data_IF_974266724492
#
_entry.id   IF_974266724492
#
_cell.length_a   1.000
_cell.length_b   1.000
_cell.length_c   1.000
_cell.angle_alpha   90.00
_cell.angle_beta   90.00
_cell.angle_gamma   90.00
#
_symmetry.space_group_name_H-M   'P 1'
#
loop_
_entity.id
_entity.type
_entity.pdbx_description
1 polymer ?
#
# COMPACT_ATOMS: atom_id res chain seq x y z
N UNK A 1 14.83 -56.55 55.77
CA UNK A 1 13.91 -55.99 56.42
C UNK A 1 14.36 -54.28 56.38
N UNK A 2 13.71 -54.05 56.13
CA UNK A 2 13.91 -51.85 55.71
C UNK A 2 14.12 -52.12 54.21
N UNK A 3 13.62 -50.37 53.90
CA UNK A 3 12.60 -49.72 54.25
C UNK A 3 12.33 -49.20 53.04
N UNK A 4 10.57 -49.18 52.60
CA UNK A 4 10.55 -48.19 51.30
C UNK A 4 10.85 -46.96 51.53
N UNK A 5 11.02 -45.89 50.61
CA UNK A 5 10.72 -44.42 51.08
C UNK A 5 10.77 -44.15 49.15
N UNK A 6 9.37 -43.87 49.12
CA UNK A 6 8.96 -42.54 48.04
C UNK A 6 9.46 -41.14 47.86
N UNK A 7 10.07 -40.92 47.22
CA UNK A 7 9.75 -38.84 47.28
C UNK A 7 10.20 -38.66 46.29
N UNK A 8 9.14 -38.46 44.97
CA UNK A 8 8.81 -37.60 43.52
C UNK A 8 8.69 -36.40 44.13
N UNK A 9 8.92 -35.33 43.75
CA UNK A 9 8.09 -34.10 43.16
C UNK A 9 8.98 -32.91 42.87
N UNK A 10 8.52 -32.67 41.51
CA UNK A 10 8.66 -31.47 41.19
C UNK A 10 9.77 -30.57 40.50
N UNK A 11 10.23 -31.00 39.58
CA UNK A 11 11.05 -29.58 38.68
C UNK A 11 10.02 -28.82 38.21
N UNK A 12 9.97 -27.24 38.95
CA UNK A 12 9.40 -26.45 38.03
C UNK A 12 10.69 -25.53 37.10
N UNK A 13 10.13 -26.06 35.79
CA UNK A 13 10.18 -25.63 34.56
C UNK A 13 9.16 -24.50 34.22
N UNK A 14 9.94 -23.93 34.64
CA UNK A 14 9.14 -21.84 34.51
C UNK A 14 9.16 -22.10 33.01
N UNK A 15 8.10 -22.28 32.22
CA UNK A 15 8.68 -22.19 31.02
C UNK A 15 8.28 -21.03 30.35
N UNK A 16 9.24 -19.95 30.41
CA UNK A 16 8.70 -18.63 29.78
C UNK A 16 8.47 -18.59 28.33
N UNK A 17 7.22 -18.62 28.19
CA UNK A 17 6.63 -18.93 26.69
C UNK A 17 6.34 -17.05 26.20
N UNK A 18 8.16 -17.00 26.10
CA UNK A 18 7.76 -15.22 24.89
C UNK A 18 6.87 -15.65 23.75
N UNK A 19 5.69 -15.24 24.51
CA UNK A 19 4.26 -14.53 22.88
C UNK A 19 5.63 -13.75 21.98
N UNK A 20 6.18 -14.49 21.15
CA UNK A 20 6.11 -14.03 20.02
C UNK A 20 5.10 -12.83 19.40
N UNK A 21 4.70 -11.75 19.85
CA UNK A 21 4.33 -10.80 19.81
C UNK A 21 4.57 -10.54 18.30
N UNK A 22 3.66 -10.74 17.29
CA UNK A 22 4.06 -10.26 15.51
C UNK A 22 4.82 -9.10 16.07
N UNK A 23 5.88 -8.88 15.64
CA UNK A 23 6.66 -7.35 15.22
C UNK A 23 5.59 -6.52 14.46
N UNK A 24 4.96 -5.19 15.22
CA UNK A 24 4.06 -4.57 15.25
C UNK A 24 5.09 -3.51 14.53
N UNK A 25 5.23 -3.43 13.08
CA UNK A 25 6.17 -2.71 12.02
C UNK A 25 5.09 -1.30 12.94
N UNK A 26 5.53 -0.59 13.25
CA UNK A 26 5.73 0.89 12.95
C UNK A 26 5.66 1.72 12.39
N UNK A 27 4.63 1.74 11.34
CA UNK A 27 4.81 1.99 10.22
C UNK A 27 4.73 3.65 9.89
N UNK A 28 5.68 4.33 10.13
CA UNK A 28 5.86 5.71 10.61
C UNK A 28 5.82 6.46 9.37
N UNK A 29 5.40 5.97 7.99
CA UNK A 29 4.92 6.66 6.98
C UNK A 29 3.29 6.33 6.74
N UNK A 30 2.60 7.47 7.49
CA UNK A 30 1.31 7.41 6.98
C UNK A 30 0.73 5.83 7.65
N UNK A 31 0.58 6.28 9.14
CA UNK A 31 -0.11 5.48 9.71
C UNK A 31 -1.40 4.78 9.96
N UNK A 32 -2.41 5.71 8.87
CA UNK A 32 -3.98 5.60 9.30
C UNK A 32 -4.09 5.13 8.05
N UNK A 33 -3.26 5.59 6.73
CA UNK A 33 -3.09 4.82 5.11
C UNK A 33 -2.90 3.16 5.27
N UNK A 34 -4.46 2.88 4.74
CA UNK A 34 -4.36 1.54 3.79
C UNK A 34 -3.52 1.25 2.73
N UNK A 35 -2.87 2.36 1.70
CA UNK A 35 -2.08 2.60 1.18
C UNK A 35 -1.48 3.71 0.77
N UNK A 36 -0.33 4.09 0.77
CA UNK A 36 0.10 5.55 -0.02
C UNK A 36 1.02 5.18 -0.98
N UNK A 37 1.44 6.28 -1.75
CA UNK A 37 2.29 5.98 -2.94
C UNK A 37 2.41 7.79 -3.36
N UNK A 38 3.84 8.06 -4.09
CA UNK A 38 4.46 8.91 -4.30
C UNK A 38 5.28 8.68 -5.62
N UNK A 39 4.08 8.93 -6.77
CA UNK A 39 4.31 8.28 -8.26
C UNK A 39 5.14 10.31 -8.99
N UNK A 40 5.91 10.06 -9.30
CA UNK A 40 7.11 10.65 -10.69
C UNK A 40 6.01 10.91 -11.72
N UNK A 41 6.60 11.64 -12.47
CA UNK A 41 6.11 12.22 -13.92
C UNK A 41 6.20 11.04 -15.32
N UNK A 42 7.21 10.55 -14.76
CA UNK A 42 7.71 9.25 -15.69
C UNK A 42 6.99 7.86 -15.44
N UNK A 43 5.92 8.24 -14.33
CA UNK A 43 5.49 7.14 -13.90
C UNK A 43 5.94 6.03 -12.88
N UNK A 44 6.88 6.47 -12.38
CA UNK A 44 8.21 5.32 -11.40
C UNK A 44 7.55 5.76 -10.17
N UNK A 45 7.63 4.82 -9.32
CA UNK A 45 7.17 4.49 -8.21
C UNK A 45 7.81 5.30 -6.76
N UNK A 46 8.16 6.78 -6.27
CA UNK A 46 9.11 7.00 -5.52
C UNK A 46 9.48 6.67 -4.23
N UNK A 47 8.07 6.67 -3.28
CA UNK A 47 8.18 6.06 -1.96
C UNK A 47 6.70 5.36 -2.18
N UNK A 48 6.29 4.60 -2.01
CA UNK A 48 5.01 3.51 -1.26
C UNK A 48 4.72 2.68 -0.59
N UNK A 49 3.54 2.98 0.41
CA UNK A 49 3.23 1.90 1.30
C UNK A 49 1.87 1.09 0.91
N UNK A 50 1.96 0.06 0.84
CA UNK A 50 1.23 -1.18 0.18
C UNK A 50 0.36 -0.92 -1.47
N UNK A 51 1.68 -0.37 -1.59
CA UNK A 51 1.64 -0.23 -3.70
C UNK A 51 3.00 -1.07 -4.11
N UNK A 52 1.96 -2.45 -5.07
CA UNK A 52 3.33 -3.31 -5.54
C UNK A 52 3.98 -2.54 -6.68
N UNK A 53 3.47 -1.57 -7.55
CA UNK A 53 4.22 -1.36 -8.97
C UNK A 53 3.58 0.08 -9.07
N UNK A 54 4.18 1.17 -9.62
CA UNK A 54 3.04 2.11 -10.53
C UNK A 54 4.19 2.00 -11.79
N UNK A 55 3.01 2.92 -12.53
CA UNK A 55 3.74 3.06 -14.30
C UNK A 55 3.21 3.48 -15.11
N UNK A 56 4.10 4.25 -16.09
CA UNK A 56 2.91 5.11 -16.75
C UNK A 56 2.83 4.40 -18.07
N UNK A 57 1.22 4.07 -18.28
CA UNK A 57 0.70 3.56 -19.38
C UNK A 57 0.59 4.07 -21.15
N UNK A 58 0.45 5.54 -20.67
CA UNK A 58 1.02 6.75 -21.78
C UNK A 58 0.80 8.01 -21.76
N UNK A 59 1.15 8.74 -22.13
CA UNK A 59 1.00 10.36 -21.96
C UNK A 59 -0.01 10.78 -20.73
N UNK A 60 0.46 11.02 -19.60
CA UNK A 60 -0.55 11.09 -18.27
C UNK A 60 -1.72 10.47 -17.87
N UNK A 61 -1.41 8.84 -18.07
CA UNK A 61 -2.30 7.82 -17.47
C UNK A 61 -1.40 6.96 -17.36
N UNK A 62 -1.50 6.65 -15.49
CA UNK A 62 -0.69 6.24 -14.42
C UNK A 62 -1.24 5.33 -14.17
N UNK A 63 -1.06 4.05 -14.18
CA UNK A 63 -0.76 2.62 -13.05
C UNK A 63 -0.86 2.57 -11.65
N UNK A 64 -1.34 2.17 -11.70
CA UNK A 64 -0.81 1.65 -9.48
C UNK A 64 -1.49 0.50 -9.38
N UNK A 65 -0.80 -0.38 -8.87
CA UNK A 65 -0.76 -1.72 -8.48
C UNK A 65 -0.87 -2.38 -6.98
N UNK A 66 -2.37 -1.77 -6.53
CA UNK A 66 -2.34 -2.40 -4.86
C UNK A 66 -1.79 -3.53 -4.73
N UNK A 67 -1.63 -3.65 -3.10
CA UNK A 67 -1.20 -4.63 -2.33
C UNK A 67 -2.49 -5.54 -2.33
N UNK A 68 -2.36 -6.91 -2.30
CA UNK A 68 -3.51 -8.12 -2.71
C UNK A 68 -4.62 -7.87 -1.48
N UNK A 69 -4.22 -7.66 -0.34
CA UNK A 69 -5.26 -7.51 0.77
C UNK A 69 -5.98 -5.80 0.70
N UNK A 70 -5.86 -5.05 0.28
CA UNK A 70 -6.31 -4.02 -0.33
C UNK A 70 -7.21 -3.82 -1.65
N UNK A 71 -8.60 -3.55 -1.43
CA UNK A 71 -9.44 -3.75 -2.46
C UNK A 71 -9.64 -2.40 -2.82
N UNK A 72 -8.89 -2.31 -4.48
CA UNK A 72 -9.28 -0.92 -5.20
C UNK A 72 -10.46 -0.48 -5.33
N UNK A 73 -11.52 -1.28 -5.29
CA UNK A 73 -12.98 -0.96 -5.35
C UNK A 73 -13.67 -0.32 -4.72
N UNK A 74 -13.18 -0.35 -3.38
CA UNK A 74 -13.55 -0.28 -1.65
C UNK A 74 -13.03 0.68 -1.17
N UNK A 75 -12.31 1.53 -1.83
CA UNK A 75 -10.99 2.03 -1.34
C UNK A 75 -11.57 3.65 -1.19
N UNK A 76 -11.56 4.56 -0.30
CA UNK A 76 -11.24 5.82 -0.68
C UNK A 76 -9.92 6.61 -1.19
N UNK A 77 -10.13 7.47 -2.47
CA UNK A 77 -8.84 7.66 -2.83
C UNK A 77 -8.80 9.04 -2.79
N UNK A 78 -7.32 9.51 -2.61
CA UNK A 78 -7.54 10.72 -2.74
C UNK A 78 -5.94 11.25 -3.29
N UNK A 79 -6.33 11.82 -4.12
CA UNK A 79 -4.83 12.27 -5.41
C UNK A 79 -4.53 14.00 -5.15
N UNK A 80 -3.25 14.35 -5.22
CA UNK A 80 -2.80 15.61 -4.48
C UNK A 80 -1.47 15.88 -5.51
N UNK A 81 -2.13 16.24 -6.57
CA UNK A 81 -1.11 17.31 -7.41
C UNK A 81 0.04 17.65 -7.21
N UNK A 82 1.43 17.31 -7.51
CA UNK A 82 2.70 17.90 -7.22
C UNK A 82 2.76 19.10 -8.19
N UNK A 83 2.25 19.71 -9.36
CA UNK A 83 2.31 20.85 -10.20
C UNK A 83 0.77 21.50 -10.30
N UNK A 84 0.91 22.91 -10.15
CA UNK A 84 -0.44 23.50 -10.06
C UNK A 84 -1.03 23.64 -11.42
N UNK A 85 -1.04 23.22 -12.81
CA UNK A 85 -1.29 23.57 -13.64
C UNK A 85 -1.49 21.93 -14.02
N UNK A 86 -1.45 20.73 -13.40
CA UNK A 86 -1.27 19.48 -13.57
C UNK A 86 -2.91 18.96 -12.42
N UNK A 87 -3.68 18.45 -13.40
CA UNK A 87 -4.91 17.65 -12.35
C UNK A 87 -5.16 16.33 -12.21
N UNK A 88 -4.59 15.66 -11.32
CA UNK A 88 -5.17 14.02 -11.46
C UNK A 88 -6.22 13.66 -11.03
N UNK A 89 -6.24 12.56 -11.58
CA UNK A 89 -8.20 12.59 -11.70
C UNK A 89 -8.33 10.71 -11.85
N UNK A 90 -9.18 9.97 -10.69
CA UNK A 90 -9.41 8.52 -11.07
C UNK A 90 -9.93 8.23 -12.44
N UNK A 91 -9.80 8.06 -13.26
CA UNK A 91 -10.16 7.23 -14.51
C UNK A 91 -10.69 6.29 -14.48
N UNK A 92 -10.74 4.75 -13.34
CA UNK A 92 -10.91 3.67 -12.94
C UNK A 92 -10.09 3.19 -11.80
N UNK A 93 -11.16 2.55 -11.28
CA UNK A 93 -10.86 1.50 -10.45
C UNK A 93 -11.10 0.00 -10.80
N UNK A 94 -10.11 -1.03 -10.10
CA UNK A 94 -10.31 -2.58 -10.89
C UNK A 94 -11.44 -2.86 -11.30
N UNK A 95 -11.73 -3.68 -12.89
CA UNK A 95 -10.98 -3.82 -13.37
C UNK A 95 -10.47 -2.70 -13.82
N UNK A 96 -8.92 -2.38 -14.48
CA UNK A 96 -8.93 -1.12 -15.36
C UNK A 96 -7.99 -1.42 -16.70
N UNK A 97 -9.18 -1.77 -18.33
CA UNK A 97 -8.61 -1.90 -19.30
C UNK A 97 -7.51 -1.15 -19.84
N UNK A 98 -6.94 0.08 -19.03
CA UNK A 98 -5.51 0.91 -19.24
C UNK A 98 -4.35 -0.07 -18.72
N UNK A 99 -4.37 -0.62 -16.98
CA UNK A 99 -3.71 -1.24 -16.50
C UNK A 99 -3.36 -2.91 -16.69
N UNK A 100 -4.52 -3.29 -17.10
CA UNK A 100 -4.47 -4.62 -17.51
C UNK A 100 -4.08 -5.44 -16.55
N UNK A 101 -4.17 -5.43 -15.31
CA UNK A 101 -3.76 -6.08 -14.03
C UNK A 101 -4.26 -5.78 -12.99
N UNK A 102 -5.08 -6.56 -12.07
CA UNK A 102 -6.19 -7.10 -10.82
C UNK A 102 -5.63 -5.83 -9.64
N UNK A 103 -6.32 -5.31 -9.17
CA UNK A 103 -6.65 -4.55 -7.96
C UNK A 103 -5.63 -3.07 -8.19
N UNK A 104 -5.72 -2.42 -9.46
CA UNK A 104 -4.94 -1.20 -10.10
C UNK A 104 -6.12 -0.29 -10.25
N UNK A 105 -5.52 0.96 -9.89
CA UNK A 105 -6.39 2.72 -10.31
C UNK A 105 -5.44 2.66 -11.24
N UNK A 106 -6.43 3.35 -12.06
CA UNK A 106 -6.26 4.40 -13.44
C UNK A 106 -6.12 5.70 -12.70
N UNK A 107 -5.09 6.60 -13.16
CA UNK A 107 -4.75 8.05 -12.49
C UNK A 107 -5.08 8.80 -14.28
N UNK A 108 -5.40 9.26 -14.66
CA UNK A 108 -5.56 10.62 -15.56
C UNK A 108 -4.68 11.69 -15.25
N UNK A 109 -3.70 12.13 -15.78
CA UNK A 109 -3.46 13.71 -15.77
C UNK A 109 -3.66 14.75 -16.66
N UNK A 110 -4.79 15.89 -16.19
CA UNK A 110 -5.07 16.47 -17.38
C UNK A 110 -3.78 17.60 -17.04
N UNK A 111 -3.51 18.57 -18.48
CA UNK A 111 -2.72 20.17 -18.54
C UNK A 111 -4.18 20.97 -17.95
N UNK A 112 -4.51 21.98 -17.41
CA UNK A 112 -5.47 22.92 -17.09
C UNK A 112 -5.23 24.35 -18.11
N UNK A 113 -4.10 24.11 -18.59
CA UNK A 113 -4.05 25.07 -20.02
C UNK A 113 -4.43 24.71 -21.07
N UNK A 114 -4.27 23.13 -21.30
CA UNK A 114 -4.54 22.79 -22.73
C UNK A 114 -6.13 21.77 -22.72
N UNK A 115 -6.71 21.14 -21.65
CA UNK A 115 -7.69 20.42 -21.62
C UNK A 115 -6.87 18.81 -21.56
N UNK A 116 -5.42 18.36 -22.05
CA UNK A 116 -4.91 17.64 -22.63
C UNK A 116 -4.29 16.77 -21.81
N UNK A 117 -4.71 15.52 -22.13
CA UNK A 117 -3.52 14.50 -20.99
C UNK A 117 -1.71 15.33 -21.11
N UNK A 118 -1.62 14.90 -20.15
CA UNK A 118 -0.20 15.11 -19.72
C UNK A 118 0.56 14.56 -18.76
N UNK A 119 2.30 14.24 -19.03
CA UNK A 119 2.63 13.84 -17.71
C UNK A 119 2.57 14.70 -16.55
N UNK A 120 2.71 14.66 -15.85
CA UNK A 120 3.12 14.86 -13.84
C UNK A 120 2.89 14.01 -13.14
N UNK A 121 3.62 13.91 -11.95
CA UNK A 121 3.74 13.44 -10.58
C UNK A 121 2.66 14.06 -9.55
N UNK A 122 2.33 13.03 -8.39
CA UNK A 122 1.14 13.20 -8.08
C UNK A 122 1.56 12.25 -6.59
N UNK A 123 0.44 12.47 -5.93
CA UNK A 123 0.73 11.58 -3.98
C UNK A 123 -0.65 11.05 -4.29
N UNK A 124 -0.91 9.62 -3.76
CA UNK A 124 -2.06 8.83 -3.81
C UNK A 124 -1.88 8.37 -2.37
N UNK A 125 -2.97 8.58 -1.97
CA UNK A 125 -4.03 7.99 -0.79
C UNK A 125 -5.23 7.09 -0.58
N UNK A 126 -4.41 6.21 -0.13
CA UNK A 126 -5.39 4.80 -0.09
C UNK A 126 -6.27 4.85 1.42
N UNK A 127 -7.36 5.03 1.58
CA UNK A 127 -7.93 4.75 2.80
C UNK A 127 -9.32 3.61 2.79
#
# INVERSE_FOLDING_TARGET
>A
MLRRALTGCLTLAAGLTVLAAPAAHADFKAPYSRAAAIINADGSLNEGKNVVKAWRAATGRYCIQLSHYIDARDSLIQLTPRHALRLPHIAYRHPSATCRLDNTITVNVYSTNTGRLADSGFDLLVS
#
